data_IF_135953622621
#
_entry.id   IF_135953622621
#
_cell.length_a   1.000
_cell.length_b   1.000
_cell.length_c   1.000
_cell.angle_alpha   90.00
_cell.angle_beta   90.00
_cell.angle_gamma   90.00
#
_symmetry.space_group_name_H-M   'P 1'
#
loop_
_entity.id
_entity.type
_entity.pdbx_description
1 polymer ?
#
# COMPACT_ATOMS: atom_id res chain seq x y z
N UNK A 1 -38.65 27.61 1.99
CA UNK A 1 -36.78 27.49 2.15
C UNK A 1 -36.96 26.57 1.69
N UNK A 2 -36.83 26.25 0.36
CA UNK A 2 -36.43 24.85 0.00
C UNK A 2 -35.16 24.16 -0.25
N UNK A 3 -34.74 23.30 0.74
CA UNK A 3 -33.30 22.96 1.29
C UNK A 3 -32.67 22.45 0.11
N UNK A 4 -31.15 23.13 0.16
CA UNK A 4 -29.72 23.27 -0.39
C UNK A 4 -29.00 21.41 -0.24
N UNK A 5 -29.36 20.18 -0.45
CA UNK A 5 -29.59 19.15 -0.15
C UNK A 5 -28.67 18.74 -2.06
N UNK A 6 -29.13 19.35 -2.93
CA UNK A 6 -28.76 19.19 -4.15
C UNK A 6 -26.97 18.46 -4.54
N UNK A 7 -26.76 19.27 -3.82
CA UNK A 7 -24.69 19.16 -4.39
C UNK A 7 -24.24 18.17 -3.55
N UNK A 8 -24.62 17.37 -3.13
CA UNK A 8 -23.89 16.86 -1.99
C UNK A 8 -24.27 14.72 -2.66
N UNK A 9 -22.87 14.37 -2.96
CA UNK A 9 -22.84 13.13 -3.88
C UNK A 9 -23.55 11.86 -2.76
N UNK A 10 -24.56 11.33 -2.79
CA UNK A 10 -24.75 9.87 -2.41
C UNK A 10 -24.11 9.00 -2.98
N UNK A 11 -23.34 8.28 -2.48
CA UNK A 11 -22.45 7.13 -2.80
C UNK A 11 -22.55 5.48 -2.00
N UNK A 12 -22.78 4.95 -3.09
CA UNK A 12 -23.21 3.49 -2.76
C UNK A 12 -21.82 2.49 -2.85
N UNK A 13 -21.34 1.99 -1.80
CA UNK A 13 -20.53 0.66 -1.98
C UNK A 13 -21.67 -0.36 -1.68
N UNK A 14 -21.24 -1.54 -2.78
CA UNK A 14 -21.85 -2.89 -3.33
C UNK A 14 -20.36 -3.79 -2.61
N UNK A 15 -20.65 -4.83 -2.38
CA UNK A 15 -19.98 -5.91 -1.61
C UNK A 15 -20.17 -7.13 -1.20
N UNK A 16 -19.78 -8.57 -1.68
CA UNK A 16 -20.13 -9.59 -1.37
C UNK A 16 -19.54 -9.89 -0.05
N UNK A 17 -19.97 -10.65 0.96
CA UNK A 17 -19.25 -10.48 2.10
C UNK A 17 -19.77 -11.81 2.67
N UNK A 18 -18.68 -12.87 3.67
CA UNK A 18 -18.84 -14.42 3.76
C UNK A 18 -19.74 -14.01 5.08
N UNK A 19 -20.93 -15.06 5.40
CA UNK A 19 -21.89 -14.27 6.70
C UNK A 19 -22.59 -14.69 5.82
N UNK A 20 -23.68 -14.63 7.06
CA UNK A 20 -25.15 -14.45 6.96
C UNK A 20 -25.61 -13.61 7.42
N UNK A 21 -26.94 -12.89 6.48
CA UNK A 21 -27.06 -11.49 6.73
C UNK A 21 -27.75 -11.30 8.10
N UNK A 22 -27.56 -12.05 9.03
CA UNK A 22 -27.83 -12.01 10.74
C UNK A 22 -26.65 -11.10 11.25
N UNK A 23 -25.42 -12.51 11.15
CA UNK A 23 -24.13 -12.09 11.74
C UNK A 23 -23.73 -10.46 11.05
N UNK A 24 -23.77 -10.35 10.03
CA UNK A 24 -22.99 -9.33 9.16
C UNK A 24 -23.88 -7.83 9.88
N UNK A 25 -25.29 -7.95 10.05
CA UNK A 25 -26.13 -6.78 10.64
C UNK A 25 -25.27 -6.97 11.77
N UNK A 26 -25.65 -7.34 12.28
CA UNK A 26 -25.15 -7.86 14.15
C UNK A 26 -23.83 -6.76 14.53
N UNK A 27 -22.69 -7.23 13.60
CA UNK A 27 -21.32 -6.40 13.40
C UNK A 27 -21.60 -5.03 13.04
N UNK A 28 -22.54 -4.81 11.66
CA UNK A 28 -22.58 -3.33 11.21
C UNK A 28 -23.60 -2.78 12.35
N UNK A 29 -24.33 -3.35 13.38
CA UNK A 29 -24.89 -2.46 14.38
C UNK A 29 -24.37 -2.33 15.62
N UNK A 30 -23.19 -3.38 16.23
CA UNK A 30 -22.19 -2.73 17.02
C UNK A 30 -21.58 -1.63 16.90
N UNK A 31 -21.52 -1.22 17.97
CA UNK A 31 -20.89 0.55 18.65
C UNK A 31 -20.01 0.18 19.94
N UNK A 32 -19.89 -1.41 20.12
CA UNK A 32 -18.99 -0.99 21.53
C UNK A 32 -17.19 -1.43 20.48
N UNK A 33 -16.55 -2.14 21.78
CA UNK A 33 -14.92 -2.68 21.38
C UNK A 33 -14.64 -3.04 19.69
N UNK A 34 -15.81 -4.38 20.15
CA UNK A 34 -15.96 -5.07 18.43
C UNK A 34 -16.47 -4.25 17.07
N UNK A 35 -16.78 -3.37 17.28
CA UNK A 35 -17.03 -2.55 16.39
C UNK A 35 -15.57 -2.00 15.80
N UNK A 36 -14.64 -1.19 16.37
CA UNK A 36 -13.34 -0.62 16.61
C UNK A 36 -12.13 -1.25 16.15
N UNK A 37 -12.44 -2.69 16.07
CA UNK A 37 -11.42 -3.77 16.13
C UNK A 37 -11.59 -3.73 14.36
N UNK A 38 -12.09 -3.59 13.74
CA UNK A 38 -12.18 -3.62 12.68
C UNK A 38 -12.49 -2.51 11.70
N UNK A 39 -13.61 -1.37 11.90
CA UNK A 39 -14.26 0.23 11.25
C UNK A 39 -12.97 0.86 11.90
N UNK A 40 -11.50 1.29 11.51
CA UNK A 40 -11.01 2.39 11.38
C UNK A 40 -11.17 3.06 11.76
N UNK A 41 -12.18 3.71 10.86
CA UNK A 41 -13.14 5.14 10.94
C UNK A 41 -13.39 5.62 12.15
N UNK A 42 -13.72 4.41 12.83
CA UNK A 42 -14.59 4.94 14.06
C UNK A 42 -13.93 4.23 15.47
N UNK A 43 -13.77 5.69 16.45
CA UNK A 43 -13.37 5.77 17.47
C UNK A 43 -13.90 5.04 18.55
N UNK A 44 -15.18 5.45 18.73
CA UNK A 44 -16.58 4.99 19.66
C UNK A 44 -17.74 5.51 19.49
N UNK A 45 -19.04 5.00 20.07
CA UNK A 45 -20.21 5.24 19.56
C UNK A 45 -21.18 4.33 21.14
N UNK A 46 -22.02 5.10 21.12
CA UNK A 46 -23.74 4.63 22.14
C UNK A 46 -24.33 5.21 21.73
N UNK A 47 -25.28 4.26 22.01
CA UNK A 47 -26.92 4.34 21.97
C UNK A 47 -26.76 5.51 22.81
N UNK A 48 -27.73 6.54 22.61
CA UNK A 48 -28.15 7.78 22.87
C UNK A 48 -30.24 7.25 23.26
N UNK A 49 -30.45 6.86 22.71
CA UNK A 49 -32.13 6.50 22.95
C UNK A 49 -32.43 5.17 22.33
N UNK A 50 -33.53 4.72 22.55
CA UNK A 50 -34.04 3.65 22.09
C UNK A 50 -35.77 4.19 21.24
N UNK A 51 -36.09 4.20 20.51
CA UNK A 51 -37.05 4.76 19.97
C UNK A 51 -38.10 3.74 19.88
N UNK A 52 -38.08 2.63 19.31
CA UNK A 52 -39.00 1.33 19.49
C UNK A 52 -37.72 -0.05 18.94
N UNK A 53 -38.67 -1.04 18.74
CA UNK A 53 -37.76 -2.21 18.54
C UNK A 53 -36.71 -2.39 17.45
N UNK A 54 -36.64 -1.38 16.66
CA UNK A 54 -36.02 -0.90 15.16
C UNK A 54 -35.32 0.47 15.30
N UNK A 55 -35.23 0.96 16.10
CA UNK A 55 -34.89 2.72 15.92
C UNK A 55 -34.59 2.97 17.17
N UNK A 56 -33.17 3.49 16.58
CA UNK A 56 -31.91 4.20 17.85
C UNK A 56 -31.81 5.56 17.12
N UNK A 57 -31.45 6.29 18.35
CA UNK A 57 -30.14 7.47 18.13
C UNK A 57 -29.49 7.19 18.76
N UNK A 58 -28.19 7.42 17.92
CA UNK A 58 -26.81 7.17 18.20
C UNK A 58 -25.89 8.32 18.48
N UNK A 59 -24.65 8.27 19.02
CA UNK A 59 -23.79 8.88 18.92
C UNK A 59 -22.70 7.88 18.43
N UNK A 60 -22.31 8.63 17.21
CA UNK A 60 -21.25 7.94 16.89
C UNK A 60 -19.72 8.87 16.50
N UNK A 61 -18.82 9.08 17.03
CA UNK A 61 -17.43 9.74 16.77
C UNK A 61 -16.33 8.80 15.89
N UNK A 62 -15.70 9.63 15.03
CA UNK A 62 -14.91 9.35 14.66
C UNK A 62 -13.23 9.74 14.49
N UNK A 63 -12.64 8.63 14.68
CA UNK A 63 -10.89 8.97 14.69
C UNK A 63 -10.90 10.29 13.17
N UNK A 64 -9.60 10.96 13.66
CA UNK A 64 -9.37 12.59 12.98
C UNK A 64 -8.36 11.76 11.94
N UNK A 65 -8.17 10.76 11.64
CA UNK A 65 -6.09 10.03 11.19
C UNK A 65 -6.71 10.42 9.94
N UNK A 66 -8.05 9.61 9.23
CA UNK A 66 -8.42 9.81 8.01
C UNK A 66 -9.14 10.87 7.50
N UNK A 67 -9.59 11.77 8.13
CA UNK A 67 -9.82 13.25 7.52
C UNK A 67 -8.87 14.24 7.48
N UNK A 68 -9.36 14.83 6.27
CA UNK A 68 -8.57 15.78 5.99
C UNK A 68 -7.65 16.90 6.66
N UNK A 69 -6.82 17.17 6.71
CA UNK A 69 -5.69 17.87 7.53
C UNK A 69 -6.68 19.27 8.09
N UNK A 70 -6.83 19.96 9.19
CA UNK A 70 -7.60 20.89 9.57
C UNK A 70 -8.73 20.68 9.81
N UNK A 71 -9.67 19.72 9.68
CA UNK A 71 -10.88 18.96 9.85
C UNK A 71 -10.66 18.46 11.46
N UNK A 72 -11.69 19.32 12.49
CA UNK A 72 -11.25 18.89 13.83
C UNK A 72 -12.09 17.48 13.73
N UNK A 73 -11.96 16.38 14.63
CA UNK A 73 -12.40 15.30 14.92
C UNK A 73 -14.23 15.08 14.68
N UNK A 74 -14.94 14.55 13.29
CA UNK A 74 -16.38 14.46 13.57
C UNK A 74 -16.83 13.67 14.53
N UNK A 75 -17.98 13.78 15.16
CA UNK A 75 -19.29 13.05 16.10
C UNK A 75 -20.46 13.62 15.40
N UNK A 76 -21.09 12.35 14.95
CA UNK A 76 -22.26 12.32 14.31
C UNK A 76 -23.71 12.01 15.77
N UNK A 77 -24.64 12.56 15.61
CA UNK A 77 -25.94 12.12 16.35
C UNK A 77 -26.91 11.49 15.25
N UNK A 78 -26.70 10.41 14.97
CA UNK A 78 -27.67 9.43 13.72
C UNK A 78 -28.84 8.78 14.53
N UNK A 79 -29.64 8.53 13.49
CA UNK A 79 -31.42 7.98 13.58
C UNK A 79 -31.10 6.92 12.82
N UNK A 80 -30.78 5.76 13.49
CA UNK A 80 -30.66 4.62 12.78
C UNK A 80 -31.97 3.72 12.75
N UNK A 81 -32.32 3.14 11.76
CA UNK A 81 -33.75 2.70 11.73
C UNK A 81 -33.15 0.91 11.14
N UNK A 82 -33.67 -0.08 11.14
CA UNK A 82 -33.52 -1.33 10.79
C UNK A 82 -34.71 -2.13 10.60
N UNK A 83 -35.34 -2.86 9.09
CA UNK A 83 -36.30 -3.63 9.46
C UNK A 83 -35.93 -5.26 8.69
N UNK A 84 -36.49 -6.20 8.62
CA UNK A 84 -36.25 -7.64 8.27
C UNK A 84 -37.28 -7.98 7.67
N UNK A 85 -37.01 -8.22 6.56
CA UNK A 85 -37.75 -8.85 5.19
C UNK A 85 -38.24 -10.48 5.35
N UNK A 86 -39.51 -10.97 4.93
CA UNK A 86 -39.61 -12.38 5.08
C UNK A 86 -38.28 -13.32 4.21
N UNK A 87 -37.49 -12.89 3.42
CA UNK A 87 -36.34 -13.27 2.69
C UNK A 87 -35.58 -13.36 3.60
N UNK A 88 -35.29 -12.81 4.50
CA UNK A 88 -33.71 -12.50 5.65
C UNK A 88 -33.49 -11.44 4.61
N UNK A 89 -33.65 -10.51 4.71
CA UNK A 89 -33.04 -9.23 3.75
C UNK A 89 -33.04 -8.38 5.05
N UNK A 90 -32.33 -7.49 5.65
CA UNK A 90 -31.91 -6.51 6.63
C UNK A 90 -31.81 -5.16 5.62
N UNK A 91 -32.64 -4.03 5.78
CA UNK A 91 -32.87 -2.64 5.61
C UNK A 91 -33.29 -1.42 6.08
N UNK A 92 -32.66 -0.68 5.95
CA UNK A 92 -32.62 0.81 6.94
C UNK A 92 -31.53 1.49 6.48
N UNK A 93 -30.18 1.44 6.22
CA UNK A 93 -29.23 2.13 6.05
C UNK A 93 -28.62 1.39 5.81
N UNK A 94 -28.07 0.07 5.95
CA UNK A 94 -27.57 -0.72 4.61
C UNK A 94 -28.80 -1.79 4.38
N UNK A 95 -28.68 -2.52 2.87
CA UNK A 95 -29.28 -3.84 2.37
C UNK A 95 -28.27 -4.80 2.82
N UNK A 96 -28.64 -5.83 3.50
CA UNK A 96 -27.90 -7.18 3.49
C UNK A 96 -29.03 -8.01 2.99
N UNK A 97 -28.58 -8.68 1.98
CA UNK A 97 -29.58 -10.06 0.97
C UNK A 97 -28.83 -11.03 1.40
N UNK A 98 -28.55 -11.97 2.05
CA UNK A 98 -28.45 -13.59 1.99
C UNK A 98 -28.25 -13.79 0.60
N UNK A 99 -27.43 -14.84 -0.13
CA UNK A 99 -27.10 -15.11 -1.14
C UNK A 99 -26.64 -16.85 -1.00
N UNK A 100 -26.34 -17.75 -1.66
CA UNK A 100 -25.86 -18.99 -1.84
C UNK A 100 -26.40 -19.20 -0.86
N UNK A 101 -27.95 -20.00 -0.79
CA UNK A 101 -28.40 -20.75 0.66
C UNK A 101 -28.38 -19.81 2.00
N UNK A 102 -27.92 -18.45 2.17
CA UNK A 102 -27.52 -17.68 3.44
C UNK A 102 -25.89 -17.92 4.03
N UNK A 103 -25.47 -18.56 3.24
CA UNK A 103 -23.70 -18.65 3.59
C UNK A 103 -22.87 -17.18 3.49
N UNK A 104 -23.62 -16.91 2.11
CA UNK A 104 -23.21 -15.36 1.63
C UNK A 104 -24.35 -14.37 1.80
N UNK A 105 -23.65 -12.95 2.07
CA UNK A 105 -24.62 -12.15 1.86
C UNK A 105 -23.89 -10.85 0.99
N UNK A 106 -25.04 -9.74 -0.10
CA UNK A 106 -24.75 -8.93 -0.67
C UNK A 106 -25.24 -8.11 0.06
N UNK A 107 -23.88 -7.04 0.44
CA UNK A 107 -24.25 -6.12 1.07
C UNK A 107 -24.04 -4.76 0.14
N UNK A 108 -25.39 -3.83 0.54
CA UNK A 108 -25.02 -2.61 0.45
C UNK A 108 -25.26 -1.79 1.40
N UNK A 109 -23.88 -0.52 1.10
CA UNK A 109 -24.31 0.99 1.94
C UNK A 109 -24.76 2.31 1.02
N UNK A 110 -25.18 2.88 1.18
CA UNK A 110 -25.78 4.16 0.80
C UNK A 110 -24.93 5.24 1.85
N UNK A 111 -24.11 6.28 1.36
CA UNK A 111 -23.90 7.31 2.10
C UNK A 111 -24.08 8.90 1.09
N UNK A 112 -24.65 9.55 2.05
CA UNK A 112 -24.28 10.93 2.13
C UNK A 112 -24.47 11.30 3.24
N UNK A 113 -23.33 12.61 2.96
CA UNK A 113 -22.96 13.23 4.17
C UNK A 113 -22.77 14.44 3.82
N UNK A 114 -22.94 15.48 4.98
CA UNK A 114 -22.67 16.76 4.69
C UNK A 114 -21.29 16.67 6.07
N UNK A 115 -20.06 17.24 5.36
CA UNK A 115 -19.22 17.44 6.50
C UNK A 115 -19.08 18.51 7.10
N UNK A 116 -19.31 19.57 7.02
CA UNK A 116 -19.40 20.95 7.74
C UNK A 116 -17.79 21.44 7.52
N UNK A 117 -17.72 21.53 6.25
CA UNK A 117 -16.15 22.14 6.00
C UNK A 117 -16.32 23.94 6.06
N UNK A 118 -15.91 24.19 7.62
CA UNK A 118 -15.90 25.31 8.14
C UNK A 118 -14.89 26.24 7.25
N UNK A 119 -14.65 26.51 6.18
CA UNK A 119 -14.12 27.40 5.22
C UNK A 119 -14.64 27.68 4.03
N UNK A 120 -15.20 28.44 3.57
CA UNK A 120 -15.45 28.95 2.36
C UNK A 120 -14.36 28.50 1.10
N UNK A 121 -13.87 27.80 0.61
CA UNK A 121 -12.80 27.71 -0.10
C UNK A 121 -12.46 26.03 -0.61
N UNK A 122 -13.43 25.32 0.08
CA UNK A 122 -13.14 24.09 0.61
C UNK A 122 -14.61 23.44 -0.97
N UNK A 123 -13.40 23.00 -1.89
CA UNK A 123 -14.72 22.53 -3.48
C UNK A 123 -15.47 21.23 -3.08
N UNK A 124 -16.53 21.21 -3.52
CA UNK A 124 -17.47 20.05 -3.35
C UNK A 124 -17.01 18.31 -3.52
N UNK A 125 -15.85 18.81 -4.73
CA UNK A 125 -14.74 17.22 -4.63
C UNK A 125 -14.15 16.92 -3.51
N UNK A 126 -14.12 17.38 -2.00
CA UNK A 126 -13.60 17.33 -0.90
C UNK A 126 -14.56 16.29 -0.37
N UNK A 127 -15.77 16.88 0.15
CA UNK A 127 -16.73 16.18 0.69
C UNK A 127 -17.13 14.84 -0.13
N UNK A 128 -16.87 14.83 -1.61
CA UNK A 128 -17.24 13.36 -2.07
C UNK A 128 -16.21 12.74 -2.26
N UNK A 129 -14.74 13.13 -2.16
CA UNK A 129 -13.52 12.18 -1.79
C UNK A 129 -13.64 11.17 -0.38
N UNK A 130 -14.33 12.61 0.58
CA UNK A 130 -14.19 11.66 2.17
C UNK A 130 -14.73 10.60 2.54
N UNK A 131 -16.53 11.00 1.67
CA UNK A 131 -17.53 9.60 1.35
C UNK A 131 -17.22 8.58 1.06
N UNK A 132 -16.34 8.71 -0.36
CA UNK A 132 -15.55 7.44 -0.94
C UNK A 132 -14.92 6.91 -0.24
N UNK A 133 -13.11 7.47 0.47
CA UNK A 133 -12.91 7.50 1.08
C UNK A 133 -13.00 6.17 3.04
N UNK A 134 -13.98 6.97 3.04
CA UNK A 134 -14.96 6.52 4.33
C UNK A 134 -15.62 4.71 3.67
N UNK A 135 -16.42 5.04 2.84
CA UNK A 135 -17.11 3.65 2.22
C UNK A 135 -16.27 2.64 1.53
N UNK A 136 -15.10 2.78 0.78
CA UNK A 136 -14.08 1.91 0.40
C UNK A 136 -13.45 1.18 1.28
N UNK A 137 -13.22 2.00 2.26
CA UNK A 137 -12.63 0.91 3.89
C UNK A 137 -13.50 0.60 4.51
N UNK A 138 -14.38 0.84 4.89
CA UNK A 138 -15.69 0.06 5.92
C UNK A 138 -16.11 -1.35 4.85
N UNK A 139 -16.06 -1.12 3.57
CA UNK A 139 -16.43 -2.50 2.89
C UNK A 139 -15.26 -3.21 2.95
N UNK A 140 -13.94 -2.92 2.32
CA UNK A 140 -12.99 -3.91 2.66
C UNK A 140 -12.59 -4.60 4.18
N UNK A 141 -12.95 -3.85 5.10
CA UNK A 141 -12.73 -4.16 6.37
C UNK A 141 -13.50 -4.96 6.65
N UNK A 142 -15.03 -4.95 6.45
CA UNK A 142 -15.98 -5.44 6.55
C UNK A 142 -16.60 -7.17 6.38
N UNK A 143 -15.77 -7.15 4.84
CA UNK A 143 -15.53 -8.32 4.19
C UNK A 143 -14.67 -9.06 4.84
N UNK A 144 -13.28 -8.98 5.69
CA UNK A 144 -12.61 -9.33 6.35
C UNK A 144 -12.71 -9.93 7.67
N UNK A 145 -13.83 -9.12 8.97
CA UNK A 145 -14.12 -9.39 9.72
C UNK A 145 -15.25 -10.76 9.79
N UNK A 146 -16.07 -10.46 8.70
CA UNK A 146 -17.02 -11.56 8.90
C UNK A 146 -16.65 -12.82 8.58
N UNK A 147 -15.49 -13.07 7.81
CA UNK A 147 -14.48 -14.23 7.92
C UNK A 147 -14.05 -14.80 8.70
N UNK A 148 -13.79 -13.42 9.87
CA UNK A 148 -12.70 -14.40 11.16
C UNK A 148 -14.28 -14.82 12.38
N UNK A 149 -15.57 -14.36 12.03
CA UNK A 149 -16.79 -14.47 12.65
C UNK A 149 -17.28 -16.07 12.21
N UNK A 150 -16.35 -16.77 11.44
CA UNK A 150 -17.07 -18.07 10.80
C UNK A 150 -15.91 -18.72 11.11
N UNK A 151 -14.56 -18.79 11.54
CA UNK A 151 -13.29 -19.51 11.93
C UNK A 151 -13.98 -19.83 13.36
N UNK A 152 -14.44 -18.95 14.02
CA UNK A 152 -14.36 -19.55 15.80
C UNK A 152 -15.58 -20.64 15.37
N UNK A 153 -16.50 -21.07 14.99
CA UNK A 153 -17.79 -21.87 14.66
C UNK A 153 -17.69 -23.19 13.80
N UNK A 154 -16.48 -23.62 13.56
CA UNK A 154 -16.38 -25.16 12.90
C UNK A 154 -15.82 -25.78 11.75
N UNK A 155 -14.64 -26.33 11.32
CA UNK A 155 -14.33 -27.65 11.22
C UNK A 155 -14.03 -27.61 9.42
N UNK A 156 -13.08 -28.03 8.74
CA UNK A 156 -12.18 -27.75 7.44
C UNK A 156 -13.10 -28.40 6.48
N UNK A 157 -12.94 -28.04 5.59
CA UNK A 157 -13.56 -28.23 3.88
C UNK A 157 -12.91 -27.16 2.80
N UNK A 158 -12.10 -27.69 2.50
CA UNK A 158 -11.27 -27.81 1.19
C UNK A 158 -12.46 -27.05 -0.03
N UNK A 159 -11.55 -26.05 -0.94
CA UNK A 159 -12.70 -25.91 -2.02
C UNK A 159 -12.09 -25.04 -2.93
N UNK A 160 -11.48 -25.43 -3.88
CA UNK A 160 -10.97 -24.89 -5.40
C UNK A 160 -12.21 -24.06 -5.79
N UNK A 161 -11.50 -22.90 -6.34
CA UNK A 161 -12.39 -21.72 -6.54
C UNK A 161 -12.56 -22.11 -8.49
N UNK A 162 -13.43 -22.06 -9.13
CA UNK A 162 -13.80 -22.47 -10.14
C UNK A 162 -14.12 -21.25 -11.05
N UNK A 163 -13.11 -20.57 -12.08
CA UNK A 163 -13.34 -19.63 -12.83
C UNK A 163 -14.13 -19.91 -14.31
N UNK A 164 -15.82 -19.75 -14.50
CA UNK A 164 -16.27 -19.72 -15.62
C UNK A 164 -15.91 -18.90 -16.81
N UNK A 165 -15.50 -19.33 -17.73
CA UNK A 165 -15.26 -18.69 -19.49
C UNK A 165 -15.97 -17.97 -19.92
N UNK A 166 -15.41 -16.64 -20.59
CA UNK A 166 -16.27 -16.20 -22.20
C UNK A 166 -15.19 -15.34 -22.65
N UNK A 167 -14.57 -14.85 -23.53
CA UNK A 167 -14.02 -15.42 -24.72
C UNK A 167 -12.78 -15.24 -25.58
N UNK A 168 -12.78 -15.90 -26.54
CA UNK A 168 -11.50 -16.18 -27.07
C UNK A 168 -11.13 -14.60 -27.80
N UNK A 169 -10.07 -14.20 -28.21
CA UNK A 169 -9.48 -14.72 -29.62
C UNK A 169 -7.67 -15.00 -29.51
N UNK A 170 -7.41 -15.21 -30.82
CA UNK A 170 -5.79 -16.03 -30.85
C UNK A 170 -5.12 -15.36 -31.77
N UNK A 171 -3.72 -15.56 -31.59
CA UNK A 171 -2.36 -15.55 -32.57
C UNK A 171 -1.09 -15.84 -31.80
N UNK A 172 -0.02 -16.72 -31.33
CA UNK A 172 1.22 -17.15 -32.16
C UNK A 172 2.00 -16.03 -32.04
N UNK A 173 3.79 -16.18 -31.65
CA UNK A 173 4.33 -17.42 -31.27
C UNK A 173 5.44 -16.64 -30.64
N UNK A 174 6.81 -17.17 -30.28
CA UNK A 174 7.47 -18.54 -29.70
C UNK A 174 8.39 -18.01 -29.27
N UNK A 175 8.90 -19.77 -28.75
CA UNK A 175 10.37 -20.01 -28.01
C UNK A 175 11.47 -19.67 -28.15
N UNK A 176 12.64 -19.47 -27.12
CA UNK A 176 14.17 -19.71 -26.80
C UNK A 176 14.61 -18.94 -25.96
N UNK A 177 15.97 -19.38 -25.34
CA UNK A 177 16.30 -20.90 -24.61
C UNK A 177 17.57 -19.96 -23.50
N UNK A 178 17.71 -20.62 -22.59
CA UNK A 178 18.88 -20.02 -21.72
C UNK A 178 20.02 -21.15 -21.97
N UNK A 179 21.55 -20.57 -21.67
CA UNK A 179 22.19 -21.23 -21.34
C UNK A 179 23.59 -20.15 -20.36
N UNK A 180 23.96 -20.99 -19.46
CA UNK A 180 24.84 -21.85 -18.55
C UNK A 180 25.22 -20.63 -17.75
N UNK A 181 25.75 -21.22 -16.49
CA UNK A 181 26.33 -20.78 -15.10
C UNK A 181 28.22 -20.54 -15.77
N UNK A 182 28.87 -19.23 -14.98
CA UNK A 182 30.19 -19.96 -14.29
C UNK A 182 29.60 -18.85 -13.06
N UNK A 183 30.50 -19.82 -11.83
CA UNK A 183 30.97 -19.23 -10.64
C UNK A 183 31.89 -18.57 -10.56
N UNK A 184 32.34 -16.75 -9.71
CA UNK A 184 33.34 -17.00 -8.74
C UNK A 184 32.73 -15.60 -8.13
N UNK A 185 33.00 -15.29 -6.90
CA UNK A 185 32.78 -13.67 -5.61
C UNK A 185 33.59 -13.29 -5.06
N UNK A 186 34.52 -13.07 -6.20
CA UNK A 186 35.58 -11.61 -5.60
C UNK A 186 36.05 -11.33 -6.29
N UNK A 187 35.06 -9.98 -6.63
CA UNK A 187 35.77 -8.34 -6.87
C UNK A 187 34.44 -7.69 -7.07
N UNK A 188 34.74 -6.88 -6.00
CA UNK A 188 33.82 -5.21 -5.87
C UNK A 188 34.21 -4.22 -6.15
N UNK A 189 35.23 -3.99 -6.53
CA UNK A 189 35.94 -2.96 -6.80
C UNK A 189 35.97 -2.59 -8.19
N UNK A 190 36.15 -3.64 -9.04
CA UNK A 190 36.11 -3.29 -10.86
C UNK A 190 34.80 -3.48 -11.40
N UNK A 191 34.26 -2.76 -11.22
CA UNK A 191 33.25 -2.26 -12.81
C UNK A 191 32.65 -0.65 -12.17
N UNK A 192 33.22 0.62 -12.92
CA UNK A 192 32.08 1.35 -13.65
C UNK A 192 33.49 2.39 -13.55
N UNK A 193 34.52 2.44 -14.97
CA UNK A 193 34.87 3.75 -15.67
C UNK A 193 33.74 4.04 -16.51
N UNK A 194 32.82 5.12 -16.25
CA UNK A 194 31.74 6.11 -17.27
C UNK A 194 32.85 6.84 -17.62
N UNK A 195 32.89 7.54 -18.64
CA UNK A 195 33.51 8.33 -19.33
C UNK A 195 32.47 9.50 -19.24
N UNK A 196 33.59 10.41 -18.51
CA UNK A 196 33.08 11.76 -18.88
C UNK A 196 32.75 12.30 -20.18
N UNK A 197 31.32 12.68 -20.47
CA UNK A 197 31.49 13.27 -21.83
C UNK A 197 32.30 14.78 -21.86
N UNK A 198 33.09 14.71 -23.27
CA UNK A 198 33.65 15.60 -23.49
C UNK A 198 32.85 17.02 -24.09
N UNK A 199 33.21 18.51 -24.11
CA UNK A 199 33.18 19.47 -24.48
C UNK A 199 33.41 19.54 -26.12
N UNK A 200 32.65 20.36 -26.40
CA UNK A 200 32.05 20.84 -27.98
C UNK A 200 32.09 19.68 -28.83
N UNK A 201 30.95 20.21 -30.24
CA UNK A 201 30.78 21.40 -30.89
C UNK A 201 29.33 21.20 -31.89
N UNK A 202 28.66 22.29 -31.90
CA UNK A 202 27.72 22.78 -32.85
C UNK A 202 27.70 22.36 -33.90
N UNK A 203 25.94 22.76 -34.17
CA UNK A 203 25.69 22.80 -35.46
C UNK A 203 24.17 22.73 -36.27
N UNK A 204 23.00 23.12 -36.02
CA UNK A 204 22.38 24.44 -36.45
C UNK A 204 20.81 24.82 -37.02
N UNK A 205 20.76 25.65 -36.51
CA UNK A 205 19.33 25.73 -37.26
C UNK A 205 18.04 25.49 -36.53
N UNK A 206 17.00 26.38 -35.33
CA UNK A 206 16.65 27.96 -35.81
C UNK A 206 15.20 28.02 -36.43
N UNK A 207 14.04 28.40 -35.69
CA UNK A 207 13.62 30.21 -35.34
C UNK A 207 12.97 30.66 -34.29
N UNK A 208 13.06 30.77 -33.61
CA UNK A 208 12.14 32.24 -32.88
C UNK A 208 11.10 32.01 -32.12
N UNK A 209 10.71 32.33 -31.09
CA UNK A 209 10.84 34.10 -29.67
C UNK A 209 9.58 34.23 -29.89
N UNK A 210 8.69 34.47 -29.26
CA UNK A 210 8.55 35.47 -28.86
C UNK A 210 8.39 35.83 -27.00
N UNK A 211 9.21 36.48 -26.23
CA UNK A 211 9.19 36.61 -24.65
C UNK A 211 8.94 38.24 -24.94
N UNK A 212 7.80 38.66 -24.22
CA UNK A 212 7.96 39.83 -24.14
C UNK A 212 7.90 39.98 -22.47
N UNK A 213 8.76 40.53 -21.75
CA UNK A 213 8.96 40.90 -20.48
C UNK A 213 8.75 42.79 -20.80
N UNK A 214 8.11 43.57 -19.91
CA UNK A 214 8.02 44.48 -18.68
C UNK A 214 7.01 44.88 -18.24
N UNK A 215 7.29 45.13 -16.80
CA UNK A 215 7.28 46.00 -15.72
C UNK A 215 5.33 46.54 -15.98
N UNK A 216 5.37 46.33 -14.51
CA UNK A 216 4.87 47.27 -13.73
C UNK A 216 4.68 47.20 -12.14
N UNK A 217 5.87 47.22 -11.49
CA UNK A 217 6.39 47.29 -10.32
C UNK A 217 5.45 47.70 -9.08
N UNK A 218 4.34 47.64 -8.23
CA UNK A 218 4.03 48.30 -6.62
C UNK A 218 2.71 47.57 -5.96
N UNK A 219 2.98 47.19 -5.02
CA UNK A 219 2.30 47.15 -3.73
C UNK A 219 2.18 45.95 -2.62
N UNK A 220 2.97 45.60 -1.81
CA UNK A 220 3.31 44.62 -0.78
C UNK A 220 2.70 43.41 -0.88
N UNK A 221 3.30 42.36 0.46
CA UNK A 221 3.33 41.24 0.19
C UNK A 221 2.40 40.67 1.38
N UNK A 222 1.70 39.75 0.71
CA UNK A 222 0.86 38.20 1.58
C UNK A 222 1.09 37.38 1.01
N UNK A 223 1.91 35.50 1.72
CA UNK A 223 1.98 34.55 1.50
C UNK A 223 1.24 33.85 0.39
N UNK A 224 1.76 33.64 -1.14
CA UNK A 224 0.92 32.74 -1.41
C UNK A 224 0.93 31.19 -0.81
N UNK A 225 -0.38 30.66 -0.03
CA UNK A 225 -0.75 29.55 0.33
C UNK A 225 -0.43 28.79 -0.31
N UNK A 226 0.54 27.79 -0.94
CA UNK A 226 -0.31 26.54 -1.44
C UNK A 226 -1.14 25.87 -0.86
N UNK A 227 -1.78 25.15 -1.58
CA UNK A 227 -2.57 24.05 -1.01
C UNK A 227 -2.50 23.18 -0.23
N UNK A 228 -2.55 21.98 1.22
CA UNK A 228 -1.60 21.42 2.21
C UNK A 228 -1.91 19.78 1.36
N UNK A 229 -0.78 19.02 1.43
CA UNK A 229 -1.09 17.65 0.66
C UNK A 229 -1.91 17.20 2.08
N UNK A 230 -2.97 16.15 1.28
CA UNK A 230 -3.52 15.43 2.15
C UNK A 230 -3.15 14.05 1.98
N UNK A 231 -2.28 13.57 3.48
CA UNK A 231 -2.30 12.10 3.67
C UNK A 231 -2.79 11.08 3.28
N UNK A 232 -2.80 10.25 2.38
CA UNK A 232 -3.91 9.37 1.45
C UNK A 232 -4.05 9.37 -0.02
N UNK A 233 -3.19 9.03 -0.27
CA UNK A 233 -2.81 8.46 -2.01
C UNK A 233 -2.28 7.81 -1.77
N UNK A 234 -2.06 6.42 -1.02
CA UNK A 234 -1.03 5.31 -1.12
C UNK A 234 -0.87 5.26 -2.74
N UNK A 235 0.10 4.67 -3.22
CA UNK A 235 -0.13 3.89 -4.87
C UNK A 235 -1.39 3.27 -5.19
N UNK A 236 -2.44 3.62 -6.23
CA UNK A 236 -3.03 2.55 -6.56
C UNK A 236 -2.85 0.82 -6.66
N UNK A 237 -3.76 0.08 -5.88
CA UNK A 237 -3.79 -1.11 -6.38
C UNK A 237 -3.76 -1.61 -7.85
N UNK A 238 -3.46 -2.46 -8.33
CA UNK A 238 -3.39 -2.68 -9.39
C UNK A 238 -3.03 -4.31 -9.62
N UNK A 239 -4.43 -5.02 -9.97
CA UNK A 239 -3.95 -6.19 -9.98
C UNK A 239 -3.69 -7.10 -11.43
N UNK A 240 -4.26 -6.36 -12.50
CA UNK A 240 -4.35 -5.99 -13.88
C UNK A 240 -2.50 -6.11 -14.13
N UNK A 241 -2.06 -5.11 -13.40
CA UNK A 241 -0.58 -4.49 -14.30
C UNK A 241 -0.70 -3.48 -15.58
N UNK A 242 -1.88 -2.94 -15.53
CA UNK A 242 -1.91 -1.84 -17.29
C UNK A 242 -1.97 -0.41 -16.35
N UNK A 243 -2.40 -0.23 -14.54
CA UNK A 243 -2.36 0.92 -14.63
C UNK A 243 -0.87 1.61 -14.11
N UNK A 244 -0.60 2.87 -15.11
CA UNK A 244 0.75 3.90 -14.43
C UNK A 244 0.69 4.24 -13.00
N UNK A 245 1.82 4.24 -12.74
CA UNK A 245 2.38 4.36 -10.88
C UNK A 245 1.17 3.71 -9.71
N UNK A 246 1.17 2.25 -10.27
CA UNK A 246 0.46 1.23 -9.43
C UNK A 246 1.23 0.57 -8.39
N UNK A 247 1.37 -0.25 -7.59
CA UNK A 247 1.35 -1.41 -7.19
C UNK A 247 0.83 -2.88 -6.64
N UNK A 248 1.15 -4.06 -6.83
CA UNK A 248 0.13 -5.19 -6.72
C UNK A 248 1.71 -6.06 -6.18
N UNK A 249 1.61 -7.25 -5.30
CA UNK A 249 2.32 -8.29 -5.28
C UNK A 249 3.10 -9.08 -6.50
N UNK A 250 4.06 -9.44 -6.92
CA UNK A 250 4.78 -10.06 -7.95
C UNK A 250 4.60 -11.48 -7.06
N UNK A 251 4.41 -12.34 -8.18
CA UNK A 251 4.26 -14.03 -8.15
C UNK A 251 5.72 -14.41 -7.51
N UNK A 252 5.34 -14.53 -6.50
CA UNK A 252 7.02 -15.27 -5.41
C UNK A 252 7.34 -16.18 -6.40
N UNK A 253 6.69 -16.93 -7.26
CA UNK A 253 7.79 -18.33 -8.28
C UNK A 253 8.65 -17.15 -9.49
N UNK A 254 9.22 -16.04 -9.48
CA UNK A 254 9.79 -15.58 -10.02
C UNK A 254 11.35 -15.29 -9.72
N UNK A 255 11.24 -15.67 -8.15
CA UNK A 255 12.17 -15.67 -7.38
C UNK A 255 12.96 -16.66 -6.99
N UNK A 256 14.45 -16.97 -6.68
CA UNK A 256 14.76 -18.73 -6.18
C UNK A 256 15.42 -18.35 -5.25
N UNK A 257 15.22 -18.79 -3.92
CA UNK A 257 15.55 -18.94 -2.88
C UNK A 257 16.57 -19.93 -1.96
N UNK A 258 17.00 -20.10 -1.36
CA UNK A 258 17.86 -21.20 -0.97
C UNK A 258 16.77 -22.69 -0.49
N UNK A 259 17.08 -23.56 -1.18
CA UNK A 259 16.42 -24.86 -1.14
C UNK A 259 16.50 -25.47 0.59
N UNK A 260 16.14 -26.45 0.65
CA UNK A 260 16.26 -27.36 2.36
C UNK A 260 17.55 -27.85 2.33
N UNK A 261 18.06 -27.99 1.31
CA UNK A 261 19.21 -29.15 0.93
C UNK A 261 20.61 -27.91 0.57
N UNK A 262 20.59 -26.67 0.60
CA UNK A 262 21.62 -25.48 0.18
C UNK A 262 22.94 -25.66 0.40
N UNK A 263 23.03 -25.84 1.48
CA UNK A 263 24.35 -26.32 2.09
C UNK A 263 25.23 -26.70 1.89
N UNK A 264 24.55 -28.14 1.22
CA UNK A 264 25.44 -29.07 0.52
C UNK A 264 25.03 -29.05 -0.71
N UNK A 265 24.20 -28.90 -1.78
CA UNK A 265 24.13 -28.83 -3.02
C UNK A 265 24.15 -27.22 -3.90
N UNK A 266 24.40 -26.21 -2.94
CA UNK A 266 24.32 -24.84 -3.71
C UNK A 266 22.82 -24.56 -4.37
N UNK A 267 21.92 -25.54 -4.52
CA UNK A 267 20.74 -25.40 -5.41
C UNK A 267 19.53 -24.76 -4.94
N UNK A 268 19.20 -23.37 -5.57
CA UNK A 268 18.17 -22.61 -5.31
C UNK A 268 16.60 -23.38 -5.99
N UNK A 269 15.40 -23.01 -5.09
CA UNK A 269 14.26 -23.26 -5.73
C UNK A 269 13.48 -22.22 -5.71
N UNK A 270 12.81 -22.38 -6.80
CA UNK A 270 11.58 -21.24 -6.76
C UNK A 270 10.81 -20.84 -5.42
N UNK A 271 10.73 -19.52 -4.98
CA UNK A 271 9.79 -19.75 -3.90
C UNK A 271 8.17 -19.89 -4.60
N UNK A 272 7.56 -20.66 -2.74
CA UNK A 272 6.03 -21.25 -3.19
C UNK A 272 5.19 -19.71 -2.77
N UNK A 273 5.56 -18.86 -2.31
CA UNK A 273 4.41 -18.28 -1.36
C UNK A 273 5.44 -16.69 -0.46
N UNK A 274 4.84 -15.68 -0.38
CA UNK A 274 5.17 -15.10 1.13
C UNK A 274 4.54 -14.96 2.24
N UNK A 275 5.54 -14.86 3.53
CA UNK A 275 5.27 -14.82 4.84
C UNK A 275 4.08 -13.52 5.26
N UNK A 276 4.32 -12.73 4.48
CA UNK A 276 3.11 -11.09 4.69
C UNK A 276 2.58 -10.88 3.40
N UNK A 277 1.42 -10.40 3.70
CA UNK A 277 0.95 -9.72 2.36
C UNK A 277 0.94 -7.83 2.43
N UNK A 278 1.34 -7.96 1.38
CA UNK A 278 1.69 -6.20 1.08
C UNK A 278 0.28 -5.76 0.97
N UNK A 279 0.07 -4.83 1.97
CA UNK A 279 -1.14 -4.03 2.13
C UNK A 279 -1.31 -2.17 1.38
N UNK A 280 0.10 -1.64 1.22
CA UNK A 280 -0.44 -0.52 0.60
C UNK A 280 1.36 -0.43 0.45
N UNK A 281 1.53 0.73 -0.51
CA UNK A 281 2.61 1.55 -1.07
C UNK A 281 2.46 3.15 -0.94
N UNK A 282 3.36 3.57 -0.68
CA UNK A 282 3.56 5.05 -0.65
C UNK A 282 4.45 5.46 -1.11
N UNK A 283 4.86 6.83 -2.58
CA UNK A 283 5.38 7.26 -2.91
C UNK A 283 5.49 8.70 -2.74
N UNK A 284 6.88 9.10 -1.75
CA UNK A 284 7.04 10.23 -0.90
C UNK A 284 8.14 11.00 -1.87
N UNK A 285 7.86 12.07 -1.44
CA UNK A 285 9.30 12.84 -1.69
C UNK A 285 9.01 13.94 -0.59
N UNK A 286 10.56 14.15 -0.05
CA UNK A 286 10.79 15.24 0.86
C UNK A 286 11.74 15.55 1.22
N UNK A 287 12.09 16.89 2.20
CA UNK A 287 13.50 17.54 2.09
C UNK A 287 14.28 16.71 3.26
N UNK A 288 14.03 16.02 4.08
CA UNK A 288 14.86 14.92 4.83
C UNK A 288 14.77 13.57 4.60
N UNK A 289 15.43 12.41 4.85
CA UNK A 289 15.00 11.19 5.25
C UNK A 289 13.83 11.22 5.74
N UNK A 290 13.13 10.27 6.02
CA UNK A 290 11.92 9.53 6.64
C UNK A 290 12.14 8.44 7.15
N UNK A 291 12.39 8.52 8.77
CA UNK A 291 12.29 7.48 9.40
C UNK A 291 11.32 7.10 10.70
N UNK A 292 10.79 6.26 11.17
CA UNK A 292 10.09 5.83 12.10
C UNK A 292 8.83 6.44 11.77
N UNK A 293 8.31 6.18 10.59
CA UNK A 293 7.03 6.23 9.86
C UNK A 293 5.96 5.77 10.96
N UNK A 294 6.07 4.50 11.55
CA UNK A 294 5.34 3.65 12.42
C UNK A 294 4.97 3.87 13.22
N UNK A 295 6.00 4.94 14.24
CA UNK A 295 5.79 5.22 15.62
C UNK A 295 4.73 6.69 15.86
N UNK A 296 4.65 7.32 14.27
CA UNK A 296 4.32 8.91 14.74
C UNK A 296 2.45 8.65 14.85
N UNK A 297 1.88 9.68 15.71
CA UNK A 297 0.89 9.66 15.99
C UNK A 297 0.41 10.63 14.55
N UNK A 298 -0.46 9.88 13.91
CA UNK A 298 -0.97 10.95 12.65
C UNK A 298 0.09 11.06 11.63
N UNK A 299 1.09 10.22 11.49
CA UNK A 299 1.55 10.57 9.77
C UNK A 299 3.07 11.59 10.25
N UNK A 300 3.66 11.90 9.51
CA UNK A 300 4.86 12.74 9.34
C UNK A 300 4.75 13.82 9.53
N UNK A 301 5.70 14.04 10.57
CA UNK A 301 5.94 16.07 11.24
C UNK A 301 7.77 16.18 10.79
N UNK A 302 7.80 17.08 10.12
CA UNK A 302 8.48 18.41 9.73
C UNK A 302 10.45 18.31 10.40
N UNK A 303 11.46 18.49 9.74
CA UNK A 303 12.46 19.69 9.06
C UNK A 303 13.11 19.85 8.05
N UNK A 304 13.08 20.96 7.39
CA UNK A 304 14.03 21.40 6.02
C UNK A 304 15.11 20.76 5.66
N UNK A 305 15.58 20.53 4.50
CA UNK A 305 17.02 19.93 4.15
C UNK A 305 16.90 19.59 2.44
N UNK A 306 17.84 18.46 2.15
CA UNK A 306 17.81 18.22 0.34
C UNK A 306 16.60 17.21 0.45
N UNK A 307 15.72 17.23 -0.89
CA UNK A 307 15.51 16.15 -1.73
C UNK A 307 15.76 15.28 -2.03
N UNK A 308 14.79 14.41 -1.16
CA UNK A 308 14.68 12.38 -1.32
C UNK A 308 13.40 12.10 -1.45
N UNK A 309 13.89 10.77 -2.10
CA UNK A 309 12.91 10.14 -2.85
C UNK A 309 12.24 8.77 -1.66
N UNK A 310 11.09 9.01 -1.15
CA UNK A 310 10.82 7.10 -0.30
C UNK A 310 9.92 6.55 -0.61
N UNK A 311 10.14 5.21 -0.90
CA UNK A 311 9.36 4.28 -1.17
C UNK A 311 8.98 3.55 0.14
N UNK A 312 8.01 3.72 0.85
CA UNK A 312 7.54 3.11 2.00
C UNK A 312 6.51 2.05 1.44
N UNK A 313 6.55 0.67 1.91
CA UNK A 313 6.51 -0.62 1.84
C UNK A 313 5.71 -1.33 3.12
N UNK A 314 4.48 -1.42 3.18
CA UNK A 314 3.55 -1.83 4.09
C UNK A 314 3.36 -3.10 4.15
N UNK A 315 3.87 -4.61 4.93
CA UNK A 315 3.22 -5.71 4.74
C UNK A 315 2.69 -5.68 6.37
N UNK A 316 1.68 -7.55 6.10
CA UNK A 316 0.83 -6.97 7.28
C UNK A 316 0.68 -9.00 7.31
N UNK A 317 1.19 -9.52 8.40
CA UNK A 317 1.07 -11.04 8.72
C UNK A 317 -0.02 -11.28 9.79
N UNK A 318 -0.88 -12.50 9.11
CA UNK A 318 -2.03 -12.37 9.20
C UNK A 318 -1.90 -13.83 10.61
N UNK A 319 -0.44 -14.92 10.52
CA UNK A 319 -0.24 -15.61 11.33
C UNK A 319 0.50 -15.00 12.49
N UNK A 320 0.45 -15.66 13.64
CA UNK A 320 1.85 -15.13 14.92
C UNK A 320 3.10 -15.08 14.31
N UNK A 321 4.01 -13.85 14.70
CA UNK A 321 5.17 -14.82 14.26
C UNK A 321 6.17 -15.68 14.92
N UNK A 322 5.61 -16.00 16.24
CA UNK A 322 6.27 -17.35 16.88
C UNK A 322 6.05 -18.69 15.85
N UNK A 323 5.24 -19.29 14.88
CA UNK A 323 5.33 -20.30 14.06
C UNK A 323 6.41 -20.06 13.65
N UNK A 324 7.50 -18.81 13.09
CA UNK A 324 8.46 -18.37 12.49
C UNK A 324 9.78 -18.12 12.77
N UNK A 325 10.46 -18.97 13.64
CA UNK A 325 11.53 -18.87 14.16
C UNK A 325 12.85 -17.97 13.92
N UNK A 326 12.97 -18.14 12.83
CA UNK A 326 14.10 -17.61 11.92
C UNK A 326 13.21 -15.50 11.70
N UNK A 327 11.64 -15.62 11.26
CA UNK A 327 11.05 -13.82 11.56
C UNK A 327 11.36 -13.75 13.33
N UNK A 328 11.21 -14.46 14.29
CA UNK A 328 11.66 -14.00 15.66
C UNK A 328 12.91 -13.71 16.44
N UNK A 329 13.72 -14.65 15.84
CA UNK A 329 15.20 -14.36 15.78
C UNK A 329 15.16 -13.01 15.56
N UNK A 330 15.29 -12.57 14.23
CA UNK A 330 15.19 -11.58 13.36
C UNK A 330 14.76 -10.13 14.05
N UNK A 331 13.45 -10.38 14.22
CA UNK A 331 12.93 -9.01 15.00
C UNK A 331 13.06 -8.88 16.64
N UNK A 332 13.80 -9.97 16.97
CA UNK A 332 14.45 -9.93 18.45
C UNK A 332 15.77 -9.96 18.49
N UNK A 333 16.37 -9.89 17.88
CA UNK A 333 17.98 -9.71 17.16
C UNK A 333 18.62 -8.65 17.58
N UNK A 334 19.92 -8.36 17.34
CA UNK A 334 20.83 -6.91 17.49
C UNK A 334 20.66 -6.86 15.88
N UNK A 335 21.13 -5.66 15.66
CA UNK A 335 21.24 -5.20 14.38
C UNK A 335 22.66 -5.62 13.76
N UNK A 336 23.47 -6.34 14.02
CA UNK A 336 24.28 -7.03 13.60
C UNK A 336 24.25 -8.17 12.92
N UNK A 337 23.19 -9.17 13.67
CA UNK A 337 22.41 -10.19 13.27
C UNK A 337 21.14 -10.09 12.19
N UNK A 338 20.55 -8.84 12.53
CA UNK A 338 19.49 -7.95 11.32
C UNK A 338 20.40 -7.57 10.17
N UNK A 339 21.50 -7.18 9.91
CA UNK A 339 22.07 -6.69 8.32
C UNK A 339 22.69 -7.43 8.00
N UNK A 340 23.67 -8.57 8.87
CA UNK A 340 23.86 -9.77 8.59
C UNK A 340 22.40 -11.11 7.67
N UNK A 341 21.44 -10.79 7.58
CA UNK A 341 20.80 -11.67 6.92
C UNK A 341 19.61 -11.13 6.27
N UNK A 342 19.63 -9.78 6.17
CA UNK A 342 18.64 -8.98 5.43
C UNK A 342 18.61 -8.67 4.26
N UNK A 343 18.03 -9.80 3.13
CA UNK A 343 18.26 -9.47 2.01
C UNK A 343 16.86 -8.69 0.64
N UNK A 344 17.51 -8.79 -0.25
CA UNK A 344 16.60 -8.21 -1.46
C UNK A 344 16.87 -8.58 -2.58
N UNK A 345 15.83 -9.38 -3.45
CA UNK A 345 16.22 -9.71 -4.47
C UNK A 345 15.32 -8.64 -5.51
N UNK A 346 16.02 -7.71 -6.19
CA UNK A 346 15.54 -6.81 -7.33
C UNK A 346 15.22 -7.82 -8.37
N UNK A 347 13.74 -7.14 -9.45
CA UNK A 347 13.77 -7.59 -10.57
C UNK A 347 13.17 -6.74 -11.55
N UNK A 348 14.15 -6.18 -12.53
CA UNK A 348 13.19 -5.29 -13.92
C UNK A 348 12.96 -5.81 -14.96
N UNK A 349 11.47 -6.43 -14.36
CA UNK A 349 10.72 -7.36 -15.54
C UNK A 349 10.24 -6.51 -16.92
N UNK A 350 10.22 -5.14 -16.89
CA UNK A 350 10.19 -3.98 -18.25
C UNK A 350 11.07 -2.90 -17.74
N UNK A 351 12.01 -2.61 -19.14
CA UNK A 351 12.90 -1.50 -18.63
C UNK A 351 14.19 -1.90 -19.74
N UNK A 352 14.76 -0.77 -19.99
CA UNK A 352 16.06 -0.70 -21.21
C UNK A 352 17.02 -1.48 -20.66
N UNK A 353 17.90 -2.42 -21.19
CA UNK A 353 19.08 -3.07 -21.25
C UNK A 353 19.96 -2.78 -19.87
N UNK A 354 20.01 -1.37 -20.41
CA UNK A 354 20.88 -0.26 -19.47
C UNK A 354 20.50 -0.46 -17.89
N UNK A 355 19.51 -0.60 -17.70
CA UNK A 355 19.06 -0.40 -16.48
C UNK A 355 19.08 -1.80 -15.97
N UNK A 356 18.29 -2.57 -17.03
CA UNK A 356 18.12 -4.73 -16.64
C UNK A 356 19.61 -4.58 -15.93
N UNK A 357 20.51 -4.26 -16.58
CA UNK A 357 21.65 -4.68 -16.12
C UNK A 357 22.94 -3.92 -14.84
N UNK A 358 22.23 -3.03 -14.69
CA UNK A 358 22.74 -1.92 -13.46
C UNK A 358 21.92 -2.32 -12.10
N UNK A 359 20.58 -2.73 -12.12
CA UNK A 359 20.32 -3.35 -11.28
C UNK A 359 20.10 -4.97 -10.83
N UNK A 360 20.74 -5.35 -11.72
CA UNK A 360 20.72 -7.06 -11.63
C UNK A 360 19.45 -7.68 -11.66
N UNK A 361 19.82 -9.14 -10.76
CA UNK A 361 18.96 -10.15 -10.46
C UNK A 361 18.91 -10.89 -9.19
N UNK A 362 19.99 -10.67 -8.78
CA UNK A 362 20.61 -11.24 -7.74
C UNK A 362 20.85 -11.18 -6.33
N UNK A 363 20.32 -11.77 -5.54
CA UNK A 363 19.69 -10.97 -3.71
C UNK A 363 21.17 -10.97 -3.15
N UNK A 364 21.14 -9.27 -2.50
CA UNK A 364 21.73 -8.66 -2.16
C UNK A 364 21.69 -8.92 -0.67
N UNK A 365 22.78 -8.87 0.44
CA UNK A 365 22.60 -8.76 1.63
C UNK A 365 22.54 -7.53 1.92
N UNK A 366 21.29 -6.45 1.99
CA UNK A 366 21.26 -5.20 1.97
C UNK A 366 21.67 -4.35 3.17
N UNK A 367 21.43 -5.23 4.46
CA UNK A 367 22.10 -4.81 5.25
C UNK A 367 23.21 -5.02 5.47
N UNK A 368 24.16 -5.63 4.56
CA UNK A 368 25.44 -5.03 4.87
C UNK A 368 26.38 -3.96 3.57
N UNK A 369 25.01 -3.79 3.13
CA UNK A 369 25.68 -2.54 1.79
C UNK A 369 24.82 -1.51 2.10
N UNK A 370 24.40 -1.50 2.93
CA UNK A 370 23.60 -0.21 3.57
C UNK A 370 23.21 -0.12 5.13
N UNK A 371 23.29 1.26 5.11
CA UNK A 371 22.50 1.62 6.49
C UNK A 371 20.78 1.26 6.87
N UNK A 372 20.56 0.36 7.47
CA UNK A 372 19.36 -0.11 7.83
C UNK A 372 19.49 0.77 9.73
N UNK A 373 17.86 1.76 9.65
CA UNK A 373 17.59 1.86 11.08
C UNK A 373 16.64 1.28 11.25
N UNK A 374 16.38 0.01 12.09
CA UNK A 374 15.69 -0.23 12.87
C UNK A 374 15.03 0.34 14.19
N UNK A 375 13.14 0.36 13.53
CA UNK A 375 12.42 0.89 14.80
C UNK A 375 11.36 -0.24 14.60
N UNK A 376 11.18 -0.43 16.68
CA UNK A 376 10.23 -1.82 16.86
C UNK A 376 8.97 -0.86 17.77
N UNK A 377 7.86 -1.31 16.89
CA UNK A 377 6.67 -0.70 18.17
C UNK A 377 6.23 -2.11 18.94
N UNK A 378 4.45 -2.14 19.22
CA UNK A 378 3.85 -2.71 20.04
C UNK A 378 3.58 -4.10 18.73
N UNK A 379 3.23 -3.85 17.87
CA UNK A 379 2.89 -4.70 16.36
C UNK A 379 3.54 -4.40 15.76
N UNK A 380 4.18 -4.20 15.09
CA UNK A 380 5.69 -3.73 13.89
C UNK A 380 7.10 -3.60 14.12
N UNK A 381 7.92 -3.97 13.05
CA UNK A 381 8.91 -3.30 13.09
C UNK A 381 9.34 -2.88 11.63
N UNK A 382 9.75 -1.86 11.52
CA UNK A 382 10.58 -0.89 10.75
C UNK A 382 11.63 -0.89 10.36
N UNK A 383 12.20 -1.24 9.18
CA UNK A 383 13.43 -1.28 8.29
C UNK A 383 13.59 0.32 7.23
N UNK A 384 14.39 1.40 8.34
CA UNK A 384 14.56 2.50 7.20
C UNK A 384 15.66 2.18 6.55
N UNK A 385 15.54 1.77 5.17
CA UNK A 385 17.29 1.71 4.31
C UNK A 385 17.37 2.80 3.39
N UNK A 386 18.45 2.90 3.85
CA UNK A 386 19.15 4.39 3.66
C UNK A 386 20.21 4.17 2.26
N UNK A 387 19.72 3.91 0.85
CA UNK A 387 20.13 3.91 0.06
C UNK A 387 20.81 5.04 -0.25
N UNK A 388 20.79 6.08 -0.42
CA UNK A 388 22.07 7.26 -0.19
C UNK A 388 23.44 6.76 0.90
N UNK A 389 23.22 5.87 1.65
CA UNK A 389 24.58 5.76 2.80
C UNK A 389 25.47 4.85 1.60
N UNK A 390 25.20 4.34 0.70
CA UNK A 390 26.00 3.69 -0.58
C UNK A 390 26.25 4.57 -1.80
N UNK A 391 27.59 4.95 -2.26
CA UNK A 391 27.65 5.62 -4.03
C UNK A 391 27.10 5.01 -5.20
N UNK A 392 27.51 3.45 -5.04
CA UNK A 392 27.10 2.45 -5.99
C UNK A 392 25.60 2.25 -5.92
N UNK A 393 24.92 2.36 -4.79
CA UNK A 393 23.02 2.03 -4.76
C UNK A 393 22.78 3.75 -5.04
N UNK A 394 23.21 4.66 -4.91
CA UNK A 394 22.96 5.76 -5.28
C UNK A 394 22.53 6.26 -6.68
N UNK A 395 24.17 5.80 -7.28
CA UNK A 395 24.15 5.39 -8.73
C UNK A 395 23.29 4.90 -9.61
N UNK A 396 22.81 3.95 -9.05
CA UNK A 396 21.72 2.79 -9.58
C UNK A 396 20.72 3.33 -9.43
N UNK A 397 20.07 4.19 -8.51
CA UNK A 397 18.98 5.19 -7.81
C UNK A 397 18.80 6.41 -8.83
N UNK A 398 20.02 7.42 -8.97
CA UNK A 398 19.77 8.14 -10.13
C UNK A 398 19.32 7.32 -11.54
N UNK A 399 20.05 6.25 -11.79
CA UNK A 399 19.57 6.03 -12.90
C UNK A 399 18.33 5.53 -13.19
N UNK A 400 17.79 4.46 -12.29
CA UNK A 400 16.57 3.78 -12.48
C UNK A 400 15.59 5.55 -12.18
N UNK A 401 15.98 6.91 -11.11
CA UNK A 401 14.78 7.72 -11.26
C UNK A 401 14.47 8.29 -12.61
N UNK A 402 15.73 8.34 -13.37
CA UNK A 402 15.54 8.83 -14.79
C UNK A 402 14.59 7.71 -15.94
N UNK A 403 14.58 6.63 -15.35
CA UNK A 403 13.46 5.90 -16.14
C UNK A 403 12.38 5.08 -15.47
N UNK A 404 12.06 6.02 -14.63
CA UNK A 404 10.76 4.96 -13.26
C UNK A 404 9.53 4.97 -14.51
N UNK A 405 9.47 6.04 -14.80
CA UNK A 405 7.52 5.72 -15.91
C UNK A 405 8.21 4.66 -17.17
N UNK A 406 9.13 4.10 -17.67
CA UNK A 406 8.92 3.19 -18.35
C UNK A 406 9.98 1.69 -17.64
N UNK A 407 9.39 1.58 -16.28
CA UNK A 407 10.11 0.36 -15.58
C UNK A 407 9.28 0.07 -15.20
N UNK A 408 8.96 -1.47 -15.10
CA UNK A 408 8.21 -2.43 -14.24
C UNK A 408 9.43 -2.95 -13.47
N UNK A 409 9.11 -2.51 -12.12
CA UNK A 409 10.14 -3.27 -10.49
C UNK A 409 9.30 -3.82 -9.75
N UNK A 410 10.35 -5.26 -9.68
CA UNK A 410 9.85 -5.93 -9.04
C UNK A 410 10.84 -6.25 -7.66
N UNK A 411 10.44 -6.50 -6.67
CA UNK A 411 11.59 -6.97 -5.50
C UNK A 411 10.85 -7.86 -4.59
N UNK A 412 11.66 -8.64 -3.68
CA UNK A 412 11.28 -9.48 -3.06
C UNK A 412 12.52 -9.37 -1.52
N UNK A 413 12.20 -9.26 -0.80
CA UNK A 413 12.42 -9.48 0.87
C UNK A 413 12.86 -10.71 1.50
N UNK A 414 14.01 -11.14 2.10
CA UNK A 414 13.91 -12.02 2.84
C UNK A 414 14.69 -12.07 3.87
N UNK A 415 15.06 -13.08 4.81
CA UNK A 415 16.04 -13.49 5.83
C UNK A 415 16.83 -14.35 5.08
N UNK A 416 18.14 -13.75 5.00
CA UNK A 416 18.98 -15.26 4.82
C UNK A 416 19.14 -16.47 5.40
N UNK A 417 18.70 -17.71 5.19
CA UNK A 417 18.98 -18.85 6.31
C UNK A 417 20.58 -19.22 6.26
N UNK A 418 21.23 -19.61 7.28
CA UNK A 418 22.71 -19.80 7.30
C UNK A 418 23.06 -21.17 7.95
N UNK A 419 21.83 -22.13 8.85
CA UNK A 419 21.88 -23.31 8.86
C UNK A 419 20.80 -24.04 8.38
N UNK A 420 20.63 -25.29 9.01
CA UNK A 420 20.50 -26.67 8.21
C UNK A 420 19.01 -26.50 8.62
N UNK A 421 18.82 -26.03 10.10
CA UNK A 421 17.37 -25.98 10.46
C UNK A 421 16.24 -24.34 10.13
N UNK A 422 17.28 -23.53 9.45
CA UNK A 422 17.15 -22.05 8.93
C UNK A 422 16.30 -22.51 7.60
N UNK A 423 16.20 -23.80 6.95
CA UNK A 423 16.17 -23.94 5.61
C UNK A 423 14.97 -25.14 5.29
N UNK A 424 14.16 -24.47 4.06
CA UNK A 424 14.41 -23.55 3.45
C UNK A 424 14.05 -22.24 3.87
N UNK A 425 14.82 -20.84 3.00
CA UNK A 425 14.54 -19.81 2.80
C UNK A 425 12.92 -19.96 3.09
N UNK A 426 12.19 -18.49 2.48
CA UNK A 426 11.06 -18.10 2.67
C UNK A 426 11.38 -16.39 2.42
N UNK A 427 9.96 -15.91 1.35
CA UNK A 427 10.25 -14.57 1.02
C UNK A 427 9.08 -13.94 2.38
N UNK A 428 9.77 -12.98 2.55
CA UNK A 428 8.87 -11.92 4.21
C UNK A 428 7.83 -11.12 2.65
N UNK A 429 7.92 -10.83 1.85
CA UNK A 429 7.11 -10.28 0.52
C UNK A 429 8.05 -9.73 -0.24
N UNK A 430 6.69 -9.80 -1.12
CA UNK A 430 7.16 -9.41 -2.92
C UNK A 430 6.20 -7.41 -2.82
N UNK A 431 6.75 -7.12 -3.78
CA UNK A 431 6.12 -5.88 -4.26
C UNK A 431 6.16 -5.60 -5.94
N UNK A 432 5.24 -5.45 -6.67
CA UNK A 432 5.77 -4.80 -8.00
C UNK A 432 5.13 -3.44 -8.16
N UNK A 433 5.92 -2.76 -9.15
CA UNK A 433 5.90 -1.36 -9.65
C UNK A 433 5.54 -0.88 -10.84
N UNK A 434 4.42 -0.66 -11.23
CA UNK A 434 3.96 -0.30 -12.46
C UNK A 434 4.41 1.19 -13.24
N UNK A 435 5.57 1.47 -13.71
CA UNK A 435 5.45 2.65 -14.39
C UNK A 435 5.33 4.20 -13.44
N UNK A 436 6.25 3.64 -12.33
CA UNK A 436 6.01 5.30 -11.33
C UNK A 436 6.71 6.16 -11.89
N UNK A 437 6.02 7.25 -11.37
CA UNK A 437 6.30 8.68 -12.27
C UNK A 437 7.15 9.70 -10.47
N UNK A 438 8.22 9.99 -10.62
CA UNK A 438 8.67 10.59 -9.92
C UNK A 438 7.92 12.42 -9.52
N UNK A 439 7.50 12.69 -10.54
CA UNK A 439 6.57 13.73 -10.48
C UNK A 439 5.16 13.68 -9.61
N UNK A 440 4.49 12.50 -9.60
CA UNK A 440 3.84 12.02 -8.81
C UNK A 440 4.31 12.04 -7.55
N UNK A 441 5.12 11.71 -7.16
CA UNK A 441 5.87 11.32 -5.68
C UNK A 441 4.84 12.54 -4.56
N UNK A 442 4.19 12.25 -3.48
CA UNK A 442 3.31 12.93 -2.77
C UNK A 442 4.52 13.87 -1.86
N UNK A 443 4.41 14.90 -2.30
CA UNK A 443 5.19 16.35 -1.56
C UNK A 443 4.84 16.26 -0.17
N UNK A 444 5.97 15.67 1.10
CA UNK A 444 5.89 16.26 2.38
C UNK A 444 6.43 17.12 2.17
N UNK A 445 5.12 18.33 2.59
CA UNK A 445 5.26 19.52 2.51
C UNK A 445 5.39 19.77 3.53
N UNK A 446 6.42 21.12 4.52
CA UNK A 446 6.49 21.18 5.96
C UNK A 446 5.36 21.63 6.58
#
# INVERSE_FOLDING_TARGET
>A
MTSQWDDHPAIMAVGVVDGTSETIFQTLLSLGPSRSEWDFCFYQGSVVEHLDGHTDIIHKQLYSDWLPWGMKRRDFSLRRYWRREDDGTYGGGYVISPIDNGKQSVVKHMLAVDWKSWRSYVKPSLARSITVKMLGRISGELSRSARLTQNEDGVFGDSSLRENEMFKDTANEERDKFPSERSSLVDLDEFFDVPEPSDNDNLDDSWTSDFDLDTCCQSSPHATCNPPCCYGTTLPTDPSCDLPCSWTTTDPSTFLIRGKTYLDDQKKVKAKGTLMEMVAADWLKSDKREDDLGSRPGGIVQVPGSTTYSLVLYYMMSTPIEEHPLLVSFVNGDDAYRNSRFKLIPYISKGSWIVKQSVGKKACLIGQALEINYFRGKNYIELGVDIGSSTVARGVVSLVLGYLNKLVIEMAFLIQANTEEELPEYLLGTCRFNHLDASKAISIIP
#
